data_IF_196399349619
#
_entry.id   IF_196399349619
#
_cell.length_a   1.000
_cell.length_b   1.000
_cell.length_c   1.000
_cell.angle_alpha   90.00
_cell.angle_beta   90.00
_cell.angle_gamma   90.00
#
_symmetry.space_group_name_H-M   'P 1'
#
loop_
_entity.id
_entity.type
_entity.pdbx_description
1 polymer ?
#
# COMPACT_ATOMS: atom_id res chain seq x y z
N UNK A 1 49.94 -31.92 -13.61
CA UNK A 1 49.95 -30.74 -12.77
C UNK A 1 48.78 -29.67 -13.28
N UNK A 2 49.26 -29.41 -14.52
CA UNK A 2 48.42 -28.29 -15.40
C UNK A 2 46.89 -28.39 -15.15
N UNK A 3 46.27 -30.04 -15.08
CA UNK A 3 45.12 -30.13 -15.79
C UNK A 3 44.50 -30.21 -14.30
N UNK A 4 44.79 -30.49 -13.05
CA UNK A 4 44.01 -30.59 -12.04
C UNK A 4 43.75 -29.30 -11.54
N UNK A 5 44.95 -28.25 -11.77
CA UNK A 5 44.39 -26.86 -11.34
C UNK A 5 43.35 -26.40 -12.66
N UNK A 6 42.93 -26.65 -13.13
CA UNK A 6 42.07 -25.93 -14.25
C UNK A 6 40.91 -26.73 -14.08
N UNK A 7 40.91 -27.92 -13.42
CA UNK A 7 39.38 -28.70 -12.71
C UNK A 7 38.97 -27.98 -11.23
N UNK A 8 39.89 -27.48 -10.71
CA UNK A 8 39.46 -27.26 -9.30
C UNK A 8 38.98 -25.78 -9.63
N UNK A 9 39.86 -24.67 -10.73
CA UNK A 9 38.96 -23.35 -11.13
C UNK A 9 38.11 -23.31 -11.66
N UNK A 10 37.64 -24.64 -12.41
CA UNK A 10 35.87 -24.83 -12.69
C UNK A 10 35.16 -25.02 -11.56
N UNK A 11 35.75 -25.60 -11.00
CA UNK A 11 34.84 -26.32 -9.51
C UNK A 11 34.68 -24.77 -8.29
N UNK A 12 35.19 -24.32 -8.45
CA UNK A 12 35.40 -23.00 -7.65
C UNK A 12 34.57 -21.93 -8.07
N UNK A 13 34.36 -21.45 -9.73
CA UNK A 13 33.69 -20.62 -10.35
C UNK A 13 31.96 -21.26 -10.28
N UNK A 14 31.68 -22.21 -10.77
CA UNK A 14 30.82 -22.40 -10.30
C UNK A 14 29.80 -22.65 -8.38
N UNK A 15 30.23 -22.63 -7.76
CA UNK A 15 30.02 -22.28 -6.41
C UNK A 15 29.90 -20.99 -5.82
N UNK A 16 30.41 -19.77 -7.13
CA UNK A 16 30.30 -18.71 -6.61
C UNK A 16 29.32 -17.93 -7.28
N UNK A 17 28.26 -18.92 -8.40
CA UNK A 17 27.27 -18.04 -9.00
C UNK A 17 25.92 -19.10 -8.69
N UNK A 18 26.45 -19.82 -7.24
CA UNK A 18 25.17 -20.06 -6.47
C UNK A 18 24.51 -18.99 -5.63
N UNK A 19 23.80 -17.96 -6.03
CA UNK A 19 23.26 -17.32 -5.30
C UNK A 19 21.82 -17.87 -4.39
N UNK A 20 22.20 -18.19 -2.82
CA UNK A 20 20.85 -19.29 -3.10
C UNK A 20 19.83 -18.27 -2.84
N UNK A 21 18.68 -18.72 -3.58
CA UNK A 21 17.84 -17.75 -3.57
C UNK A 21 16.77 -18.17 -2.17
N UNK A 22 16.54 -17.70 -1.15
CA UNK A 22 16.14 -17.72 0.10
C UNK A 22 14.79 -17.42 -0.62
N UNK A 23 13.59 -18.31 -0.56
CA UNK A 23 12.13 -17.75 -0.44
C UNK A 23 12.07 -16.78 0.75
N UNK A 24 11.83 -15.90 0.65
CA UNK A 24 11.32 -14.51 1.52
C UNK A 24 9.74 -14.76 2.21
N UNK A 25 8.91 -15.58 1.03
CA UNK A 25 7.99 -15.33 1.86
C UNK A 25 6.85 -15.94 0.00
N UNK A 26 5.69 -15.69 -0.40
CA UNK A 26 4.57 -15.79 -1.27
C UNK A 26 3.66 -14.50 -1.67
N UNK A 27 3.34 -14.78 -2.71
CA UNK A 27 2.87 -14.09 -3.72
C UNK A 27 1.71 -14.28 -3.38
N UNK A 28 0.29 -13.66 -3.56
CA UNK A 28 -0.90 -14.14 -3.51
C UNK A 28 -1.78 -13.02 -4.19
N UNK A 29 -2.70 -13.46 -5.12
CA UNK A 29 -3.60 -12.21 -6.08
C UNK A 29 -4.75 -12.55 -5.62
N UNK A 30 -5.37 -12.86 -4.64
CA UNK A 30 -6.69 -13.29 -3.95
C UNK A 30 -6.33 -13.87 -1.98
N UNK A 31 -7.49 -13.67 -1.52
CA UNK A 31 -7.89 -14.05 -0.28
C UNK A 31 -8.35 -13.08 0.73
N UNK A 32 -8.29 -12.99 1.76
CA UNK A 32 -9.34 -12.38 3.08
C UNK A 32 -8.68 -10.57 2.92
N UNK A 33 -7.00 -10.73 2.87
CA UNK A 33 -6.49 -9.53 3.12
C UNK A 33 -6.61 -8.58 1.66
N UNK A 34 -6.78 -9.47 0.76
CA UNK A 34 -7.16 -9.14 -0.44
C UNK A 34 -8.18 -8.11 -0.94
N UNK A 35 -9.15 -8.65 -0.48
CA UNK A 35 -10.94 -8.65 -0.27
C UNK A 35 -10.81 -7.34 0.79
N UNK A 36 -10.22 -7.55 1.48
CA UNK A 36 -10.67 -6.34 2.86
C UNK A 36 -9.88 -5.08 2.14
N UNK A 37 -9.06 -4.95 1.79
CA UNK A 37 -8.66 -3.82 0.67
C UNK A 37 -9.76 -3.49 0.03
N UNK A 38 -10.14 -4.09 -0.94
CA UNK A 38 -10.96 -3.87 -1.88
C UNK A 38 -12.68 -3.37 -0.89
N UNK A 39 -12.74 -4.10 -0.33
CA UNK A 39 -13.95 -3.39 0.36
C UNK A 39 -13.98 -2.08 0.80
N UNK A 40 -12.78 -1.90 1.85
CA UNK A 40 -12.51 -0.90 2.16
C UNK A 40 -12.31 0.31 0.75
N UNK A 41 -11.71 0.26 0.07
CA UNK A 41 -11.68 0.91 -1.45
C UNK A 41 -13.08 1.08 -1.88
N UNK A 42 -14.37 -0.20 -2.01
CA UNK A 42 -16.07 0.61 -2.43
C UNK A 42 -16.38 1.62 -1.25
N UNK A 43 -16.02 1.22 -0.34
CA UNK A 43 -16.26 2.68 0.90
C UNK A 43 -15.67 3.67 0.65
N UNK A 44 -14.51 3.80 0.24
CA UNK A 44 -14.05 5.14 -0.35
C UNK A 44 -15.21 6.03 -1.46
N UNK A 45 -15.74 5.26 -2.05
CA UNK A 45 -16.56 5.27 -3.37
C UNK A 45 -18.32 5.95 -2.61
N UNK A 46 -18.22 5.75 -1.74
CA UNK A 46 -19.45 6.47 -0.97
C UNK A 46 -19.57 7.76 -0.41
N UNK A 47 -18.54 8.48 -0.38
CA UNK A 47 -17.77 10.08 -0.44
C UNK A 47 -17.97 10.16 1.14
N UNK A 48 -18.19 9.17 1.89
CA UNK A 48 -19.14 9.63 3.57
C UNK A 48 -18.49 9.18 4.02
N UNK A 49 -17.32 10.21 5.26
CA UNK A 49 -16.40 9.82 6.15
C UNK A 49 -16.64 8.97 7.20
N UNK A 50 -18.20 9.40 7.44
CA UNK A 50 -18.23 8.80 8.77
C UNK A 50 -18.35 6.76 8.50
N UNK A 51 -18.98 6.27 7.13
CA UNK A 51 -18.68 5.02 6.82
C UNK A 51 -16.82 4.72 6.64
N UNK A 52 -16.19 5.22 5.82
CA UNK A 52 -14.77 5.24 6.13
C UNK A 52 -14.03 4.78 7.36
N UNK A 53 -14.29 6.13 7.98
CA UNK A 53 -13.97 6.31 9.59
C UNK A 53 -14.47 4.31 10.16
N UNK A 54 -15.57 4.09 10.04
CA UNK A 54 -16.30 2.70 10.92
C UNK A 54 -15.65 1.34 9.71
N UNK A 55 -15.10 1.44 8.56
CA UNK A 55 -14.81 0.62 7.88
C UNK A 55 -12.99 0.30 8.48
N UNK A 56 -12.52 1.56 8.24
CA UNK A 56 -11.16 0.89 9.39
C UNK A 56 -11.49 0.76 10.47
N UNK A 57 -12.33 1.02 11.80
CA UNK A 57 -12.66 1.12 12.89
C UNK A 57 -12.72 -0.43 13.07
N UNK A 58 -13.58 -1.68 11.77
CA UNK A 58 -13.97 -2.48 11.50
C UNK A 58 -12.30 -3.50 11.25
N UNK A 59 -11.84 -3.29 10.74
CA UNK A 59 -10.75 -4.11 9.89
C UNK A 59 -9.67 -4.37 10.46
N UNK A 60 -9.13 -2.92 11.40
CA UNK A 60 -8.13 -2.86 11.73
C UNK A 60 -7.57 -3.09 13.44
N UNK A 61 -6.61 -2.72 14.02
CA UNK A 61 -6.28 -2.77 15.36
C UNK A 61 -7.07 -1.25 16.05
N UNK A 62 -6.66 -0.92 17.53
CA UNK A 62 -7.09 0.10 17.59
C UNK A 62 -5.54 1.27 17.63
N UNK A 63 -5.06 0.62 17.58
CA UNK A 63 -3.43 1.78 17.04
C UNK A 63 -3.12 1.41 15.24
N UNK A 64 -3.81 1.71 14.86
CA UNK A 64 -3.81 1.74 13.43
C UNK A 64 -2.96 2.99 12.79
N UNK A 65 -1.87 2.61 12.17
CA UNK A 65 -0.85 3.75 11.79
C UNK A 65 -1.09 3.82 10.02
N UNK A 66 -1.20 5.60 9.79
CA UNK A 66 -1.27 5.77 8.58
C UNK A 66 0.08 6.29 8.83
N UNK A 67 0.43 6.43 7.12
CA UNK A 67 1.89 7.29 6.34
C UNK A 67 1.65 7.55 5.30
N UNK A 68 2.10 9.08 5.06
CA UNK A 68 1.90 9.77 3.87
C UNK A 68 3.49 9.67 3.16
N UNK A 69 3.88 8.42 2.46
CA UNK A 69 5.22 8.60 1.94
C UNK A 69 5.39 9.55 0.67
N UNK A 70 4.70 10.24 0.88
CA UNK A 70 5.25 11.39 -0.46
C UNK A 70 4.89 12.97 0.34
N UNK A 71 4.19 13.23 1.20
CA UNK A 71 4.21 14.85 1.91
C UNK A 71 4.65 14.61 3.01
N UNK A 72 4.76 13.91 3.91
CA UNK A 72 5.42 13.71 5.25
C UNK A 72 6.39 13.06 5.70
N UNK A 73 7.48 12.93 4.56
CA UNK A 73 8.55 12.71 5.03
C UNK A 73 9.60 13.62 5.83
N UNK A 74 10.90 13.14 6.30
CA UNK A 74 11.56 13.50 6.60
C UNK A 74 13.25 12.00 6.91
N UNK A 75 14.09 13.11 7.16
CA UNK A 75 15.24 12.16 7.27
C UNK A 75 15.10 10.90 8.88
N UNK A 76 14.38 11.30 9.25
CA UNK A 76 13.87 9.91 10.25
C UNK A 76 12.97 9.67 10.30
N UNK A 77 12.10 9.98 9.42
CA UNK A 77 10.61 8.98 8.77
C UNK A 77 10.33 8.66 7.19
N UNK A 78 11.76 8.55 6.53
CA UNK A 78 11.85 7.68 5.25
C UNK A 78 10.54 7.41 4.59
N UNK A 79 9.74 7.00 4.71
CA UNK A 79 8.43 6.24 5.03
C UNK A 79 6.96 7.47 5.00
N UNK A 80 7.35 8.58 5.89
CA UNK A 80 6.32 9.31 6.50
C UNK A 80 6.26 9.30 7.69
N UNK A 81 5.95 10.05 8.78
CA UNK A 81 5.42 10.47 9.69
C UNK A 81 4.27 9.31 10.29
N UNK A 82 4.51 8.63 11.40
CA UNK A 82 2.94 8.38 12.19
C UNK A 82 1.93 9.15 12.30
N UNK A 83 0.92 8.43 11.79
CA UNK A 83 -0.75 9.25 12.08
C UNK A 83 -1.52 8.06 12.42
N UNK A 84 -2.11 8.48 13.25
CA UNK A 84 -3.38 7.88 14.20
C UNK A 84 -5.03 7.54 13.15
N UNK A 85 -5.70 7.28 13.03
CA UNK A 85 -7.33 7.02 12.36
C UNK A 85 -7.84 8.40 12.58
N UNK A 86 -7.89 9.14 13.98
CA UNK A 86 -8.58 10.76 13.94
C UNK A 86 -7.52 11.40 13.15
N UNK A 87 -6.38 11.24 13.08
CA UNK A 87 -5.87 12.52 12.26
C UNK A 87 -5.96 12.34 10.45
N UNK A 88 -5.74 10.72 10.16
CA UNK A 88 -5.84 10.79 8.75
C UNK A 88 -7.65 11.00 8.30
N UNK A 89 -8.41 10.67 9.52
CA UNK A 89 -9.70 11.35 9.04
C UNK A 89 -9.65 12.86 9.18
N UNK A 90 -9.11 13.38 10.03
CA UNK A 90 -9.14 15.20 8.97
C UNK A 90 -8.11 15.59 8.30
N UNK A 91 -7.00 15.03 7.49
CA UNK A 91 -6.29 15.45 6.57
C UNK A 91 -7.62 14.68 5.43
N UNK A 92 -8.38 13.60 5.28
CA UNK A 92 -9.18 13.34 4.14
C UNK A 92 -10.30 14.16 4.04
N UNK A 93 -10.85 15.09 5.50
CA UNK A 93 -11.92 15.32 5.67
C UNK A 93 -11.96 17.31 5.03
N UNK A 94 -10.75 17.30 4.64
CA UNK A 94 -9.77 18.31 4.00
C UNK A 94 -9.96 18.19 2.76
N UNK A 95 -9.58 17.59 1.87
CA UNK A 95 -9.93 16.89 1.03
C UNK A 95 -11.42 16.62 0.33
N UNK A 96 -12.02 16.35 0.78
CA UNK A 96 -13.41 15.90 0.59
C UNK A 96 -14.49 17.27 0.59
N UNK A 97 -13.70 17.72 1.82
CA UNK A 97 -14.54 19.47 1.78
C UNK A 97 -14.89 20.13 0.48
N UNK A 98 -13.73 19.60 -0.87
CA UNK A 98 -13.62 20.83 -2.06
C UNK A 98 -13.55 19.67 -2.80
N UNK A 99 -13.37 18.47 -3.05
CA UNK A 99 -13.14 17.59 -3.64
C UNK A 99 -14.26 16.35 -3.74
N UNK A 100 -14.50 15.28 -4.72
CA UNK A 100 -15.25 14.42 -4.01
C UNK A 100 -14.63 12.91 -5.48
N UNK A 101 -14.78 12.13 -4.73
CA UNK A 101 -14.60 10.68 -5.73
C UNK A 101 -16.05 10.74 -6.35
N UNK A 102 -15.50 10.58 -7.78
CA UNK A 102 -16.32 9.94 -9.16
C UNK A 102 -16.19 8.73 -9.18
N UNK A 103 -15.27 8.23 -9.38
CA UNK A 103 -15.23 6.36 -9.53
C UNK A 103 -13.60 6.15 -9.27
N UNK A 104 -13.82 4.81 -8.79
CA UNK A 104 -12.31 4.00 -8.66
C UNK A 104 -12.12 2.94 -9.27
N UNK A 105 -11.04 2.72 -9.89
CA UNK A 105 -10.13 1.35 -11.17
C UNK A 105 -9.61 0.99 -10.27
N UNK A 106 -9.35 -0.69 -10.23
CA UNK A 106 -8.58 -1.34 -9.81
C UNK A 106 -7.68 -1.53 -10.90
N UNK A 107 -6.04 -0.97 -10.84
CA UNK A 107 -5.10 -1.12 -11.90
C UNK A 107 -4.06 -2.74 -11.99
N UNK A 108 -4.44 -4.02 -12.42
CA UNK A 108 -3.76 -4.50 -12.61
C UNK A 108 -4.59 -5.23 -11.53
N UNK A 109 -4.22 -6.04 -9.84
CA UNK A 109 -4.56 -6.62 -9.38
C UNK A 109 -3.91 -6.47 -7.37
N UNK A 110 -4.35 -6.45 -6.71
CA UNK A 110 -3.70 -6.45 -5.62
C UNK A 110 -2.69 -7.46 -5.28
N UNK A 111 -1.42 -7.64 -5.11
CA UNK A 111 -0.54 -8.86 -4.62
C UNK A 111 -0.25 -8.50 -3.16
N UNK A 112 -0.87 -9.98 -2.25
CA UNK A 112 -0.79 -10.46 -1.18
C UNK A 112 0.74 -10.83 -0.63
N UNK A 113 1.65 -10.03 -0.23
CA UNK A 113 3.19 -11.06 0.17
C UNK A 113 2.66 -11.38 1.70
N UNK A 114 3.28 -12.51 1.87
CA UNK A 114 2.91 -13.66 2.80
C UNK A 114 4.44 -13.77 3.06
N UNK A 115 4.68 -12.77 3.94
CA UNK A 115 6.69 -13.06 4.41
C UNK A 115 6.67 -14.08 5.24
N UNK A 116 7.80 -14.39 5.76
CA UNK A 116 8.15 -15.99 6.78
C UNK A 116 8.31 -15.18 8.09
N UNK A 117 8.99 -14.04 7.82
CA UNK A 117 9.46 -13.39 9.32
C UNK A 117 8.73 -12.02 9.50
N UNK A 118 7.72 -11.38 8.85
CA UNK A 118 7.02 -9.89 8.66
C UNK A 118 5.30 -10.60 8.75
N UNK A 119 5.08 -9.47 9.14
CA UNK A 119 3.35 -8.91 8.80
C UNK A 119 3.55 -9.50 7.24
N UNK A 120 2.04 -9.70 7.27
CA UNK A 120 1.09 -9.77 6.17
C UNK A 120 1.44 -8.38 5.13
N UNK A 121 1.70 -8.20 4.13
CA UNK A 121 1.46 -6.80 2.98
C UNK A 121 0.78 -6.78 2.03
N UNK A 122 -0.77 -6.14 2.13
CA UNK A 122 -1.14 -5.81 0.36
C UNK A 122 -0.41 -4.85 -0.40
N UNK A 123 -0.03 -4.88 -1.51
CA UNK A 123 0.34 -3.54 -2.25
C UNK A 123 -0.91 -3.80 -3.65
N UNK A 124 -1.34 -2.36 -3.31
CA UNK A 124 -2.59 -2.31 -4.68
C UNK A 124 -2.33 -1.01 -5.28
N UNK A 125 -2.39 -1.05 -6.43
CA UNK A 125 -2.76 0.51 -7.34
C UNK A 125 -3.94 0.56 -7.74
N UNK A 126 -4.56 1.85 -7.46
CA UNK A 126 -5.55 2.26 -8.23
C UNK A 126 -5.49 3.81 -8.66
N UNK A 127 -6.85 3.67 -9.48
CA UNK A 127 -6.90 4.91 -10.49
C UNK A 127 -8.04 5.33 -9.74
N UNK A 128 -8.14 6.44 -8.95
CA UNK A 128 -9.30 7.64 -8.51
C UNK A 128 -9.71 8.64 -9.43
N UNK A 129 -10.76 8.50 -9.64
CA UNK A 129 -11.39 9.96 -10.83
C UNK A 129 -11.93 10.95 -9.46
N UNK A 130 -11.66 12.09 -9.53
CA UNK A 130 -11.61 13.02 -8.90
C UNK A 130 -12.47 13.96 -9.15
N UNK A 131 -13.40 14.81 -8.66
CA UNK A 131 -14.13 16.03 -9.16
C UNK A 131 -13.81 17.00 -8.42
N UNK A 132 -13.92 18.13 -8.70
CA UNK A 132 -13.39 19.64 -8.09
C UNK A 132 -15.03 20.20 -7.86
N UNK A 133 -15.52 20.47 -6.24
CA UNK A 133 -16.99 20.46 -6.48
C UNK A 133 -17.03 21.77 -6.41
N UNK A 134 -16.47 22.64 -6.79
CA UNK A 134 -16.57 24.51 -6.67
C UNK A 134 -16.62 24.61 -8.47
N UNK A 135 -15.41 23.79 -9.07
CA UNK A 135 -15.27 24.36 -10.62
C UNK A 135 -15.97 23.45 -11.27
N UNK A 136 -16.27 21.63 -10.90
CA UNK A 136 -16.69 20.82 -11.84
C UNK A 136 -15.38 20.31 -12.83
N UNK A 137 -14.64 20.86 -12.38
CA UNK A 137 -13.68 19.80 -13.51
C UNK A 137 -12.83 18.63 -12.95
N UNK A 138 -12.40 17.67 -13.56
CA UNK A 138 -12.26 16.20 -12.99
C UNK A 138 -10.71 15.68 -13.54
N UNK A 139 -10.68 14.90 -13.23
CA UNK A 139 -9.29 14.39 -13.44
C UNK A 139 -9.19 12.89 -12.37
N UNK A 140 -8.05 12.06 -13.32
CA UNK A 140 -7.66 10.93 -12.50
C UNK A 140 -6.27 11.28 -11.35
N UNK A 141 -6.14 10.37 -10.69
CA UNK A 141 -5.24 10.47 -10.00
C UNK A 141 -4.97 8.68 -9.67
N UNK A 142 -3.73 8.64 -10.01
CA UNK A 142 -3.09 7.14 -9.58
C UNK A 142 -2.34 7.23 -8.65
N UNK A 143 -2.68 6.31 -7.22
CA UNK A 143 -1.88 5.72 -6.17
C UNK A 143 -1.25 4.16 -5.62
N UNK A 144 -0.40 4.05 -4.89
CA UNK A 144 -0.26 3.05 -5.05
C UNK A 144 -0.51 2.96 -3.12
N UNK A 145 -1.03 1.49 -2.35
CA UNK A 145 -1.17 1.58 -0.90
C UNK A 145 -0.43 0.48 -0.95
N UNK A 146 -0.01 0.43 0.39
CA UNK A 146 0.55 -1.04 1.09
C UNK A 146 -0.18 -0.84 2.57
N UNK A 147 -0.94 -1.89 2.81
CA UNK A 147 -1.61 -2.20 3.47
C UNK A 147 -1.15 -3.14 4.81
N UNK A 148 -0.46 -3.09 6.08
CA UNK A 148 0.10 -4.48 6.95
C UNK A 148 -0.83 -4.84 7.59
N UNK A 149 -1.16 -6.05 7.62
CA UNK A 149 -2.04 -6.71 8.59
C UNK A 149 -1.37 -7.65 9.51
N UNK A 150 -1.77 -8.33 10.90
CA UNK A 150 -1.29 -9.25 11.75
C UNK A 150 -1.80 -10.12 11.56
N UNK A 151 -1.33 -11.49 11.86
CA UNK A 151 -1.77 -12.58 12.02
C UNK A 151 -3.47 -12.77 12.28
N UNK A 152 -4.04 -12.13 12.99
CA UNK A 152 -5.24 -12.17 13.30
C UNK A 152 -5.89 -11.29 12.53
N UNK A 153 -5.42 -11.61 11.04
CA UNK A 153 -6.26 -10.47 10.18
C UNK A 153 -6.63 -8.87 10.06
N UNK A 154 -5.99 -8.42 11.10
CA UNK A 154 -6.65 -7.19 11.67
C UNK A 154 -5.12 -6.05 10.56
N UNK A 155 -5.69 -4.87 10.58
CA UNK A 155 -4.64 -4.31 9.76
C UNK A 155 -4.23 -2.91 11.02
N UNK A 156 -2.95 -3.47 10.34
CA UNK A 156 -1.93 -2.41 11.97
C UNK A 156 -1.73 -1.40 10.99
N UNK A 157 -1.30 -1.17 10.05
CA UNK A 157 -1.02 -0.17 9.00
C UNK A 157 -0.98 -0.05 7.39
N UNK A 158 -1.16 1.54 6.86
CA UNK A 158 -1.46 2.05 5.95
C UNK A 158 -0.08 2.96 5.54
N UNK A 159 0.08 2.88 4.33
CA UNK A 159 1.59 3.54 3.48
C UNK A 159 0.27 4.18 2.46
N UNK A 160 0.63 5.13 2.06
CA UNK A 160 0.18 5.23 0.72
C UNK A 160 0.97 6.73 -0.08
N UNK A 161 0.65 6.49 -1.35
CA UNK A 161 1.68 7.40 -2.00
C UNK A 161 0.61 8.27 -2.99
N UNK A 162 0.23 9.16 -2.32
CA UNK A 162 -0.80 10.39 -2.75
C UNK A 162 0.09 11.35 -3.51
N UNK A 163 -0.52 12.50 -4.35
CA UNK A 163 0.08 13.81 -4.51
C UNK A 163 -0.98 14.89 -4.55
N UNK A 164 -1.58 15.46 -3.80
CA UNK A 164 -2.86 16.17 -3.29
C UNK A 164 -2.53 17.52 -4.23
N UNK A 165 -1.26 17.51 -4.68
CA UNK A 165 -1.34 18.94 -5.54
C UNK A 165 -1.75 18.42 -7.31
N UNK A 166 -1.95 17.03 -7.53
CA UNK A 166 -2.34 16.96 -8.51
C UNK A 166 -3.98 16.81 -8.59
N UNK A 167 -4.84 17.26 -7.86
CA UNK A 167 -6.30 17.24 -7.29
C UNK A 167 -6.39 18.39 -8.56
N UNK A 168 -7.50 18.05 -9.50
CA UNK A 168 -8.46 19.22 -10.49
C UNK A 168 -8.56 20.48 -9.48
N UNK A 169 -8.25 21.22 -10.36
CA UNK A 169 -8.39 22.36 -9.83
C UNK A 169 -9.67 23.25 -10.35
#
# INVERSE_FOLDING_TARGET
MRLFVTILLIIFSIKSFSQEKENNGTIYKNGTYVEAVRNLMNVYKTNNMKKIKKAYEKISVDKLVFRDALNNMDEKNPLGKNMDLDQEMENMSEIFSTHEIISIKELGYPDHFDYKEANDLVISWWQFTWRNKLSGSQGPIHLMLGHFFDDNHKMTGETYYFNPSTLPK
#
